data_IF_054988169219
#
_entry.id   IF_054988169219
#
_cell.length_a   1.000
_cell.length_b   1.000
_cell.length_c   1.000
_cell.angle_alpha   90.00
_cell.angle_beta   90.00
_cell.angle_gamma   90.00
#
_symmetry.space_group_name_H-M   'P 1'
#
loop_
_entity.id
_entity.type
_entity.pdbx_description
1 polymer ?
#
# COMPACT_ATOMS: atom_id res chain seq x y z
N UNK A 1 -10.14 56.99 10.97
CA UNK A 1 -10.42 55.85 9.33
C UNK A 1 -9.53 54.77 8.48
N UNK A 2 -8.43 55.19 8.38
CA UNK A 2 -7.28 53.92 8.04
C UNK A 2 -7.12 52.63 8.55
N UNK A 3 -7.26 53.10 10.32
CA UNK A 3 -7.16 51.96 10.93
C UNK A 3 -8.54 50.83 11.09
N UNK A 4 -9.52 51.54 11.13
CA UNK A 4 -10.32 50.97 11.46
C UNK A 4 -10.83 50.05 9.36
N UNK A 5 -10.49 50.57 8.42
CA UNK A 5 -10.70 50.05 7.30
C UNK A 5 -9.37 49.17 7.75
N UNK A 6 -8.32 48.88 7.73
CA UNK A 6 -7.43 47.64 7.91
C UNK A 6 -7.76 46.58 8.79
N UNK A 7 -8.78 47.15 10.12
CA UNK A 7 -9.14 46.17 10.89
C UNK A 7 -9.87 45.12 10.24
N UNK A 8 -11.49 45.95 9.49
CA UNK A 8 -11.97 45.40 9.13
C UNK A 8 -11.59 44.44 7.71
N UNK A 9 -10.53 45.21 7.08
CA UNK A 9 -10.17 44.02 5.68
C UNK A 9 -9.43 42.57 6.14
N UNK A 10 -8.52 42.64 7.74
CA UNK A 10 -7.74 41.67 8.14
C UNK A 10 -9.19 40.43 8.53
N UNK A 11 -10.10 41.78 9.19
CA UNK A 11 -11.23 40.30 9.47
C UNK A 11 -12.33 39.74 8.45
N UNK A 12 -12.05 40.42 7.38
CA UNK A 12 -13.40 39.66 6.48
C UNK A 12 -11.99 38.89 5.76
N UNK A 13 -10.94 38.92 5.13
CA UNK A 13 -9.64 38.13 4.43
C UNK A 13 -9.26 37.03 5.61
N UNK A 14 -10.12 36.97 7.28
CA UNK A 14 -9.88 35.54 7.86
C UNK A 14 -10.87 34.64 7.65
N UNK A 15 -12.25 35.70 7.83
CA UNK A 15 -13.71 35.06 7.95
C UNK A 15 -13.43 34.37 6.50
N UNK A 16 -12.88 34.63 5.44
CA UNK A 16 -12.84 34.29 3.91
C UNK A 16 -11.74 32.91 3.97
N UNK A 17 -10.74 33.13 4.42
CA UNK A 17 -9.66 32.00 4.86
C UNK A 17 -10.47 30.62 5.31
N UNK A 18 -11.26 30.76 6.29
CA UNK A 18 -12.12 30.05 7.23
C UNK A 18 -12.70 29.52 6.56
N UNK A 19 -13.49 30.37 5.59
CA UNK A 19 -14.63 29.16 5.00
C UNK A 19 -13.66 28.32 4.04
N UNK A 20 -13.27 29.35 3.32
CA UNK A 20 -12.15 28.03 2.14
C UNK A 20 -11.56 27.05 2.67
N UNK A 21 -11.19 27.44 4.20
CA UNK A 21 -10.47 25.83 4.49
C UNK A 21 -11.51 24.75 5.51
N UNK A 22 -13.08 25.15 5.25
CA UNK A 22 -13.69 24.46 5.92
C UNK A 22 -14.28 23.62 4.66
N UNK A 23 -15.02 24.68 3.58
CA UNK A 23 -14.73 23.88 2.45
C UNK A 23 -14.09 22.76 1.69
N UNK A 24 -12.79 23.59 1.71
CA UNK A 24 -11.52 22.42 1.26
C UNK A 24 -11.66 21.12 2.23
N UNK A 25 -12.11 21.36 3.32
CA UNK A 25 -12.19 19.99 4.21
C UNK A 25 -13.39 19.53 4.15
N UNK A 26 -14.72 19.64 4.19
CA UNK A 26 -16.04 18.97 3.42
C UNK A 26 -15.61 17.76 2.70
N UNK A 27 -15.04 18.33 1.48
CA UNK A 27 -14.68 17.25 0.30
C UNK A 27 -13.86 16.39 -0.04
N UNK A 28 -12.75 16.16 1.10
CA UNK A 28 -11.60 16.14 1.40
C UNK A 28 -11.41 15.17 2.34
N UNK A 29 -12.00 14.24 2.78
CA UNK A 29 -12.39 13.34 4.12
C UNK A 29 -10.82 11.87 3.37
N UNK A 30 -9.65 12.60 4.04
CA UNK A 30 -8.88 10.96 3.87
C UNK A 30 -8.87 10.08 4.58
N UNK A 31 -9.37 8.95 3.21
CA UNK A 31 -9.95 7.84 4.83
C UNK A 31 -8.93 6.44 4.23
N UNK A 32 -7.65 6.45 3.25
CA UNK A 32 -6.80 5.81 3.08
C UNK A 32 -5.20 6.69 3.17
N UNK A 33 -4.57 5.77 3.79
CA UNK A 33 -3.15 6.63 3.65
C UNK A 33 -1.77 5.38 3.58
N UNK A 34 -1.22 5.90 2.53
CA UNK A 34 0.39 4.80 2.46
C UNK A 34 1.19 4.73 3.70
N UNK A 35 1.29 3.49 4.30
CA UNK A 35 1.99 3.40 5.36
C UNK A 35 3.26 3.76 5.60
N UNK A 36 4.02 3.47 4.15
CA UNK A 36 5.36 3.78 4.41
C UNK A 36 5.78 5.47 3.68
N UNK A 37 6.54 5.86 3.87
CA UNK A 37 6.76 7.29 4.08
C UNK A 37 7.17 7.17 2.06
N UNK A 38 7.62 6.47 1.22
CA UNK A 38 7.72 6.65 -0.33
C UNK A 38 6.87 6.62 -0.67
N UNK A 39 6.75 8.00 -1.50
CA UNK A 39 6.15 8.35 -2.87
C UNK A 39 5.80 7.10 -4.32
N UNK A 40 5.57 5.88 -4.41
CA UNK A 40 5.61 4.87 -5.22
C UNK A 40 4.39 4.25 -5.29
N UNK A 41 3.92 3.67 -6.43
CA UNK A 41 2.98 2.64 -7.16
C UNK A 41 3.81 1.21 -6.00
N UNK A 42 2.58 0.23 -5.78
CA UNK A 42 2.29 -0.80 -5.77
C UNK A 42 2.55 -0.71 -3.64
N UNK A 43 2.34 0.15 -3.38
CA UNK A 43 2.55 0.53 -1.22
C UNK A 43 1.75 0.06 -0.76
N UNK A 44 1.67 -0.76 0.29
CA UNK A 44 0.51 -0.98 1.11
C UNK A 44 0.03 0.18 1.93
N UNK A 45 -1.37 0.19 1.78
CA UNK A 45 -2.44 1.06 2.16
C UNK A 45 -2.91 1.15 3.80
N UNK A 46 -3.27 1.71 4.72
CA UNK A 46 -4.40 1.44 5.63
C UNK A 46 -5.23 2.27 5.62
N UNK A 47 -6.18 1.20 5.91
CA UNK A 47 -7.67 2.16 5.26
C UNK A 47 -8.67 1.59 6.61
N UNK A 48 -9.02 2.24 7.68
CA UNK A 48 -9.64 1.87 9.26
C UNK A 48 -9.16 1.13 9.80
N UNK A 49 -8.27 0.99 9.83
CA UNK A 49 -7.09 0.19 10.85
C UNK A 49 -6.51 -1.08 10.51
N UNK A 50 -6.85 -1.41 8.91
CA UNK A 50 -6.70 -2.59 7.99
C UNK A 50 -5.74 -2.41 7.20
N UNK A 51 -4.84 -2.94 7.06
CA UNK A 51 -3.60 -2.74 5.62
C UNK A 51 -4.14 -3.59 4.39
N UNK A 52 -4.33 -2.94 3.60
CA UNK A 52 -4.21 -3.71 2.03
C UNK A 52 -3.22 -3.81 1.08
N UNK A 53 -3.07 -4.73 0.13
CA UNK A 53 -2.37 -4.55 -0.56
C UNK A 53 -2.42 -4.10 -1.75
N UNK A 54 -1.53 -3.82 -2.92
CA UNK A 54 -1.81 -3.84 -4.27
C UNK A 54 -2.40 -5.33 -5.30
N UNK A 55 -3.58 -5.18 -5.93
CA UNK A 55 -3.94 -6.31 -6.60
C UNK A 55 -4.70 -6.51 -7.45
N UNK A 56 -4.69 -7.32 -8.55
CA UNK A 56 -5.66 -7.43 -9.96
C UNK A 56 -6.91 -7.59 -9.88
N UNK A 57 -7.79 -7.48 -9.03
CA UNK A 57 -8.96 -8.09 -8.36
C UNK A 57 -9.84 -6.74 -9.11
N UNK A 58 -10.11 -6.90 -9.95
CA UNK A 58 -10.77 -5.47 -10.66
C UNK A 58 -12.74 -5.45 -10.45
N UNK A 59 -13.04 -3.90 -10.17
CA UNK A 59 -13.75 -3.45 -9.32
C UNK A 59 -15.04 -3.53 -10.56
N UNK A 60 -14.37 -3.16 -11.88
CA UNK A 60 -15.85 -2.86 -13.01
C UNK A 60 -15.84 -1.60 -13.10
N UNK A 61 -17.07 -1.49 -13.82
CA UNK A 61 -17.21 0.14 -14.19
C UNK A 61 -18.18 0.33 -13.03
N UNK A 62 -18.29 1.86 -12.89
CA UNK A 62 -18.69 2.84 -12.06
C UNK A 62 -20.13 2.37 -11.09
N UNK A 63 -20.70 1.69 -11.90
CA UNK A 63 -21.66 1.65 -11.74
C UNK A 63 -22.26 0.70 -10.33
N UNK A 64 -22.44 0.89 -9.28
CA UNK A 64 -22.22 0.01 -8.51
C UNK A 64 -21.13 0.66 -7.23
N UNK A 65 -20.32 1.36 -7.78
CA UNK A 65 -19.16 1.80 -6.60
C UNK A 65 -19.49 3.37 -6.36
N UNK A 66 -18.99 3.00 -4.95
CA UNK A 66 -19.26 4.34 -4.12
C UNK A 66 -17.71 5.65 -3.90
N UNK A 67 -17.99 6.50 -3.57
CA UNK A 67 -16.53 7.10 -3.51
C UNK A 67 -16.86 7.10 -2.02
N UNK A 68 -15.99 7.43 -1.33
CA UNK A 68 -15.60 6.97 0.24
C UNK A 68 -14.96 8.21 0.68
N UNK A 69 -14.03 8.52 0.30
CA UNK A 69 -12.81 9.17 0.43
C UNK A 69 -11.91 9.82 -0.24
N UNK A 70 -10.54 10.17 -0.11
CA UNK A 70 -9.15 9.91 -0.47
C UNK A 70 -7.79 9.15 -0.10
N UNK A 71 -7.31 9.04 -0.93
CA UNK A 71 -5.42 8.08 -0.55
C UNK A 71 -5.10 9.56 -0.66
N UNK A 72 -4.12 9.66 0.60
CA UNK A 72 -3.07 10.38 0.48
C UNK A 72 -1.82 9.77 0.97
N UNK A 73 -0.93 10.73 0.85
CA UNK A 73 0.74 10.07 1.22
C UNK A 73 0.65 9.72 2.54
N UNK A 74 1.58 9.29 3.29
CA UNK A 74 2.05 9.92 4.75
C UNK A 74 2.91 10.93 5.07
N UNK A 75 2.17 11.90 5.85
CA UNK A 75 3.08 13.01 6.41
C UNK A 75 2.97 13.70 7.72
N UNK A 76 3.50 14.17 8.42
CA UNK A 76 3.02 14.81 10.24
C UNK A 76 2.57 15.46 10.23
N UNK A 77 2.28 16.26 8.87
CA UNK A 77 0.79 17.27 8.78
C UNK A 77 -0.29 17.34 8.07
N UNK A 78 -1.29 17.63 8.75
CA UNK A 78 -2.47 17.51 8.17
C UNK A 78 -2.93 18.53 6.98
N UNK A 79 -1.87 19.83 7.04
CA UNK A 79 -1.82 20.54 5.64
C UNK A 79 -1.39 19.88 4.57
N UNK A 80 0.31 19.33 4.87
CA UNK A 80 0.76 18.26 3.65
C UNK A 80 -0.28 17.51 3.22
N UNK A 81 -0.76 16.40 4.00
CA UNK A 81 -1.57 15.49 3.49
C UNK A 81 -2.99 16.27 2.52
N UNK A 82 -3.61 17.07 2.58
CA UNK A 82 -4.45 17.53 1.92
C UNK A 82 -3.90 18.31 0.68
N UNK A 83 -2.65 18.72 0.84
CA UNK A 83 -1.88 18.74 -0.84
C UNK A 83 -1.15 18.21 -1.63
N UNK A 84 -1.25 16.44 -0.96
CA UNK A 84 -0.86 15.33 -1.89
C UNK A 84 -1.56 14.00 -1.78
N UNK A 85 -2.92 14.46 -1.84
CA UNK A 85 -4.25 13.76 -2.48
C UNK A 85 -3.38 12.91 -3.47
N UNK A 86 -3.44 11.26 -3.83
CA UNK A 86 -3.48 10.51 -5.02
C UNK A 86 -4.26 10.28 -5.60
N UNK A 87 -5.74 10.23 -5.16
CA UNK A 87 -6.70 10.32 -5.70
C UNK A 87 -7.89 9.41 -5.19
N UNK A 88 -9.12 9.24 -5.97
CA UNK A 88 -10.64 9.02 -5.32
C UNK A 88 -10.22 7.41 -4.87
N UNK A 89 -10.91 7.57 -3.76
CA UNK A 89 -10.94 5.62 -3.13
C UNK A 89 -13.00 5.39 -3.53
N UNK A 90 -12.43 4.36 -4.34
CA UNK A 90 -13.98 3.91 -4.81
C UNK A 90 -13.70 2.70 -3.85
N UNK A 91 -15.15 1.98 -3.93
CA UNK A 91 -15.87 0.54 -2.83
C UNK A 91 -16.90 0.40 -3.77
N UNK A 92 -16.94 -1.17 -3.64
CA UNK A 92 -18.29 -1.69 -4.10
C UNK A 92 -19.38 -1.44 -3.15
N UNK A 93 -20.46 -0.91 -3.42
CA UNK A 93 -21.73 -0.25 -2.35
C UNK A 93 -22.49 -1.31 -1.78
N UNK A 94 -21.84 -2.65 -2.07
CA UNK A 94 -22.34 -3.65 -1.30
C UNK A 94 -21.46 -4.62 -0.16
N UNK A 95 -20.29 -4.33 -0.59
CA UNK A 95 -19.51 -4.80 0.41
C UNK A 95 -19.07 -3.73 1.66
N UNK A 96 -19.91 -4.05 2.52
CA UNK A 96 -19.64 -3.43 4.01
C UNK A 96 -18.31 -3.49 4.65
N UNK A 97 -17.48 -4.31 3.87
CA UNK A 97 -16.21 -4.81 5.06
C UNK A 97 -15.15 -4.06 4.08
N UNK A 98 -15.47 -3.48 2.43
CA UNK A 98 -14.40 -2.98 2.31
C UNK A 98 -13.43 -3.37 1.72
N UNK A 99 -13.81 -5.17 1.41
CA UNK A 99 -12.58 -5.92 1.13
C UNK A 99 -11.35 -5.45 0.04
N UNK A 100 -12.09 -4.59 -1.06
CA UNK A 100 -11.62 -4.48 -2.18
C UNK A 100 -11.78 -2.68 -2.34
N UNK A 101 -11.04 -1.75 -2.52
CA UNK A 101 -10.90 -0.72 -2.85
C UNK A 101 -10.37 0.06 -4.17
N UNK A 102 -10.74 0.65 -4.94
CA UNK A 102 -9.94 1.03 -6.17
C UNK A 102 -9.69 2.79 -6.00
N UNK A 103 -8.36 3.05 -6.23
CA UNK A 103 -7.97 4.38 -6.70
C UNK A 103 -8.42 4.75 -7.88
N UNK A 104 -8.64 5.69 -8.12
CA UNK A 104 -8.28 6.09 -9.08
C UNK A 104 -8.09 7.67 -9.26
N UNK A 105 -7.17 7.89 -10.04
CA UNK A 105 -6.38 8.99 -10.23
C UNK A 105 -5.81 8.70 -11.86
N UNK A 106 -4.56 9.10 -12.39
CA UNK A 106 -3.91 9.01 -13.61
C UNK A 106 -2.70 7.69 -13.70
N UNK A 107 -3.20 6.78 -12.56
CA UNK A 107 -2.38 5.61 -12.19
C UNK A 107 -2.99 4.83 -11.44
N UNK A 108 -4.18 4.51 -11.83
CA UNK A 108 -5.41 3.66 -11.14
C UNK A 108 -4.62 2.81 -10.31
N UNK A 109 -5.10 1.80 -9.27
CA UNK A 109 -4.93 1.19 -8.50
C UNK A 109 -5.67 0.26 -7.68
N UNK A 110 -5.88 -1.04 -7.67
CA UNK A 110 -6.87 -2.19 -6.91
C UNK A 110 -6.32 -2.44 -5.96
N UNK A 111 -6.94 -2.33 -4.44
CA UNK A 111 -6.07 -2.79 -3.48
C UNK A 111 -7.34 -3.90 -2.90
N UNK A 112 -6.74 -4.83 -2.14
CA UNK A 112 -7.28 -5.99 -1.28
C UNK A 112 -6.72 -5.58 -0.21
N UNK A 113 -7.93 -6.25 1.08
CA UNK A 113 -7.47 -6.98 2.59
C UNK A 113 -6.19 -7.67 2.25
N UNK A 114 -4.97 -7.53 3.45
CA UNK A 114 -4.21 -8.44 3.53
C UNK A 114 -4.75 -9.59 3.89
N UNK A 115 -5.76 -10.03 4.82
CA UNK A 115 -6.19 -11.17 5.04
C UNK A 115 -6.58 -11.58 4.45
N UNK A 116 -7.29 -11.30 3.02
CA UNK A 116 -8.02 -11.90 2.32
C UNK A 116 -6.97 -12.76 1.34
N UNK A 117 -5.61 -12.04 1.27
CA UNK A 117 -4.81 -12.21 -0.05
C UNK A 117 -3.97 -13.87 0.69
N UNK A 118 -3.98 -13.69 2.30
CA UNK A 118 -3.70 -14.61 2.90
C UNK A 118 -4.31 -15.66 2.80
N UNK A 119 -5.46 -15.69 2.19
CA UNK A 119 -6.35 -16.80 2.58
C UNK A 119 -5.69 -17.74 2.22
N UNK A 120 -5.64 -19.57 2.65
CA UNK A 120 -4.37 -20.74 1.87
C UNK A 120 -5.14 -20.62 0.61
N UNK A 121 -6.64 -20.71 0.09
CA UNK A 121 -6.86 -21.19 -0.54
C UNK A 121 -6.77 -20.38 -2.28
N UNK A 122 -6.34 -19.00 -1.65
CA UNK A 122 -6.02 -17.55 -2.69
C UNK A 122 -4.49 -17.99 -2.98
N UNK A 123 -3.78 -18.58 -1.82
CA UNK A 123 -2.25 -18.73 -1.76
C UNK A 123 -2.02 -20.05 -2.55
N UNK A 124 -2.76 -21.40 -2.50
CA UNK A 124 -2.36 -21.99 -3.37
C UNK A 124 -2.60 -22.42 -4.76
N UNK A 125 -3.95 -21.68 -4.89
CA UNK A 125 -4.59 -21.15 -6.75
C UNK A 125 -3.04 -20.51 -7.46
N UNK A 126 -2.58 -19.53 -6.58
CA UNK A 126 -1.72 -18.78 -6.99
C UNK A 126 -0.28 -19.13 -7.22
N UNK A 127 0.14 -20.17 -6.01
CA UNK A 127 1.12 -20.67 -6.15
C UNK A 127 1.13 -22.01 -7.17
N UNK A 128 0.18 -22.74 -7.26
CA UNK A 128 -0.45 -23.93 -8.59
C UNK A 128 -0.34 -23.04 -9.78
N UNK A 129 -0.62 -21.56 -9.95
CA UNK A 129 -1.05 -20.56 -11.38
C UNK A 129 0.64 -20.31 -11.95
N UNK A 130 1.32 -20.09 -11.12
CA UNK A 130 2.54 -19.26 -11.47
C UNK A 130 3.82 -19.77 -10.92
N UNK A 131 5.35 -19.44 -11.36
CA UNK A 131 6.28 -20.42 -10.90
C UNK A 131 7.46 -19.41 -10.64
N UNK A 132 7.33 -18.64 -11.11
CA UNK A 132 7.97 -16.98 -11.07
C UNK A 132 7.60 -16.33 -10.34
N UNK A 133 8.67 -15.70 -8.66
CA UNK A 133 8.37 -15.42 -7.97
C UNK A 133 9.30 -13.90 -7.69
N UNK A 134 8.62 -12.50 -7.12
CA UNK A 134 10.09 -11.82 -7.10
C UNK A 134 10.32 -10.56 -5.77
N UNK A 135 11.53 -10.89 -5.03
CA UNK A 135 11.51 -10.29 -3.76
C UNK A 135 12.14 -8.56 -4.73
N UNK A 136 11.29 -7.62 -4.33
CA UNK A 136 11.13 -6.43 -4.20
C UNK A 136 11.06 -5.32 -3.00
N UNK A 137 12.83 -4.75 -3.25
CA UNK A 137 13.05 -3.82 -2.50
C UNK A 137 12.57 -2.35 -3.26
N UNK A 138 12.03 -1.76 -2.67
CA UNK A 138 11.09 -0.56 -3.20
C UNK A 138 11.73 0.43 -2.71
N UNK A 139 12.93 0.51 -1.93
CA UNK A 139 13.66 2.09 -1.31
C UNK A 139 14.18 2.88 -2.28
N UNK A 140 14.95 2.05 -3.25
CA UNK A 140 15.59 3.01 -3.81
C UNK A 140 15.44 2.85 -5.43
N UNK A 141 15.26 4.09 -6.06
CA UNK A 141 14.65 4.28 -7.35
C UNK A 141 14.88 3.08 -8.74
N UNK A 142 16.48 1.98 -8.38
CA UNK A 142 16.52 0.72 -8.76
C UNK A 142 15.88 -0.03 -8.47
N UNK A 143 14.50 -0.20 -8.60
CA UNK A 143 13.91 -1.42 -8.27
C UNK A 143 14.70 -2.44 -8.68
N UNK A 144 15.22 -3.08 -7.55
CA UNK A 144 15.62 -4.68 -7.48
C UNK A 144 15.10 -5.35 -7.37
N UNK A 145 14.35 -6.27 -8.53
CA UNK A 145 13.71 -7.46 -8.91
C UNK A 145 14.43 -8.56 -8.52
N UNK A 146 14.25 -9.34 -7.73
CA UNK A 146 15.39 -10.45 -7.51
C UNK A 146 14.56 -11.61 -7.77
N UNK A 147 14.73 -12.60 -8.33
CA UNK A 147 13.71 -14.20 -8.48
C UNK A 147 13.83 -14.89 -7.13
N UNK A 148 12.75 -15.01 -6.51
CA UNK A 148 12.25 -15.79 -5.15
C UNK A 148 12.19 -17.24 -5.92
N UNK A 149 12.95 -18.39 -5.57
CA UNK A 149 12.77 -19.39 -5.94
C UNK A 149 11.24 -19.77 -4.86
N UNK A 150 10.35 -20.64 -5.39
CA UNK A 150 9.10 -20.95 -5.23
C UNK A 150 8.96 -21.90 -3.67
N UNK A 151 10.43 -22.75 -3.67
CA UNK A 151 9.99 -23.59 -2.87
C UNK A 151 10.92 -22.67 -1.26
N UNK A 152 11.41 -21.78 -1.54
CA UNK A 152 11.34 -20.42 -0.32
C UNK A 152 9.92 -19.96 0.21
N UNK A 153 9.07 -19.35 -0.63
CA UNK A 153 7.72 -19.20 -0.48
C UNK A 153 6.73 -20.32 0.13
N UNK A 154 6.71 -21.83 -0.25
CA UNK A 154 6.42 -22.30 0.22
C UNK A 154 7.07 -22.62 1.76
N UNK A 155 8.00 -22.59 1.70
CA UNK A 155 8.40 -22.73 3.37
C UNK A 155 8.10 -21.55 4.27
N UNK A 156 7.74 -20.20 3.65
CA UNK A 156 7.42 -18.74 4.61
C UNK A 156 5.80 -19.73 5.03
N UNK A 157 5.00 -19.61 3.62
CA UNK A 157 3.98 -20.07 3.93
C UNK A 157 3.08 -21.08 4.79
N UNK A 158 4.40 -22.19 4.88
CA UNK A 158 3.89 -23.35 5.49
C UNK A 158 4.36 -23.28 7.33
N UNK A 159 5.67 -22.59 7.63
CA UNK A 159 6.22 -22.18 8.48
C UNK A 159 5.24 -21.08 9.33
N UNK A 160 4.65 -19.72 8.39
CA UNK A 160 3.85 -18.81 9.30
C UNK A 160 2.75 -19.29 9.13
N UNK A 161 1.93 -19.28 8.19
CA UNK A 161 0.62 -19.78 7.94
C UNK A 161 -0.22 -17.99 7.41
N UNK A 162 -1.11 -17.89 8.42
CA UNK A 162 -2.03 -17.09 8.50
C UNK A 162 -1.56 -16.15 8.89
N UNK A 163 -1.27 -14.99 8.16
CA UNK A 163 -0.30 -13.54 8.55
C UNK A 163 -1.10 -12.68 8.40
N UNK A 164 -1.69 -12.17 9.90
CA UNK A 164 -1.98 -10.48 10.29
C UNK A 164 -0.79 -9.62 10.04
N UNK A 165 -1.82 -8.98 9.15
CA UNK A 165 -0.96 -7.58 8.64
C UNK A 165 -0.99 -6.32 9.81
N UNK A 166 0.00 -5.77 10.59
CA UNK A 166 -0.23 -4.37 11.32
C UNK A 166 0.28 -3.53 10.59
N UNK A 167 -0.51 -2.25 10.60
CA UNK A 167 0.41 -1.41 10.01
C UNK A 167 1.13 -0.74 10.68
N UNK A 168 1.54 -0.55 12.20
CA UNK A 168 3.12 -0.29 12.80
C UNK A 168 3.89 -1.20 12.66
N UNK A 169 3.86 -2.51 12.18
CA UNK A 169 5.10 -2.99 11.82
C UNK A 169 5.37 -2.59 10.85
N UNK A 170 4.87 -2.52 9.00
CA UNK A 170 5.16 -1.29 8.38
C UNK A 170 6.01 -0.73 9.24
N UNK A 171 5.36 0.40 9.72
CA UNK A 171 5.92 2.15 10.04
C UNK A 171 7.34 1.90 10.86
N UNK A 172 7.50 0.75 11.82
CA UNK A 172 8.71 0.52 12.67
C UNK A 172 9.71 -0.55 11.57
N UNK A 173 9.62 -0.82 10.53
CA UNK A 173 10.49 -1.88 9.94
C UNK A 173 11.53 -0.49 9.53
N UNK A 174 12.28 -1.19 10.06
CA UNK A 174 13.83 -0.60 9.23
C UNK A 174 13.98 -0.80 7.67
N UNK A 175 13.65 -1.96 6.70
CA UNK A 175 13.31 -2.30 5.60
C UNK A 175 12.21 -3.26 5.33
N UNK A 176 11.57 -3.35 4.03
CA UNK A 176 10.83 -3.80 3.61
C UNK A 176 11.30 -4.94 2.30
N UNK A 177 11.19 -5.92 1.94
CA UNK A 177 11.13 -6.50 0.70
C UNK A 177 9.64 -7.28 0.57
N UNK A 178 8.94 -6.98 -0.51
CA UNK A 178 7.37 -7.22 -0.86
C UNK A 178 7.61 -8.48 -2.08
N UNK A 179 6.70 -9.39 -1.94
CA UNK A 179 7.02 -10.56 -2.62
C UNK A 179 5.94 -10.43 -3.97
N UNK A 180 5.96 -10.37 -5.00
CA UNK A 180 5.24 -10.47 -5.86
C UNK A 180 5.03 -11.68 -7.24
N UNK A 181 4.13 -11.90 -7.63
CA UNK A 181 4.16 -12.85 -8.72
C UNK A 181 4.64 -12.39 -10.02
N UNK A 182 5.70 -12.84 -10.74
CA UNK A 182 5.98 -12.30 -12.02
C UNK A 182 7.33 -11.58 -11.74
N UNK A 183 8.25 -11.43 -12.81
CA UNK A 183 9.60 -9.97 -12.64
C UNK A 183 9.40 -9.72 -14.19
N UNK A 184 9.42 -8.36 -14.43
CA UNK A 184 9.91 -7.88 -15.52
C UNK A 184 11.28 -7.61 -15.48
N UNK A 185 12.14 -8.57 -15.63
CA UNK A 185 13.54 -8.62 -16.45
C UNK A 185 13.54 -8.44 -17.61
N UNK A 186 12.42 -7.84 -18.67
CA UNK A 186 12.63 -7.22 -19.44
C UNK A 186 12.37 -5.41 -19.96
N UNK A 187 13.19 -4.87 -18.95
CA UNK A 187 13.23 -3.58 -20.15
C UNK A 187 13.55 -3.94 -21.18
N UNK A 188 12.39 -2.83 -22.14
CA UNK A 188 12.92 -2.58 -23.59
C UNK A 188 11.43 -1.26 -23.75
N UNK A 189 12.73 -0.50 -23.49
CA UNK A 189 12.41 1.66 -23.96
C UNK A 189 10.83 1.54 -23.31
N UNK A 190 10.60 1.59 -22.02
CA UNK A 190 9.10 2.50 -21.90
C UNK A 190 8.37 1.40 -21.19
N UNK A 191 8.45 1.10 -19.98
CA UNK A 191 7.42 1.11 -19.08
C UNK A 191 6.77 -0.68 -19.19
N UNK A 192 7.19 -1.74 -18.86
CA UNK A 192 5.95 -3.29 -18.19
C UNK A 192 5.88 -3.18 -17.25
N UNK A 193 4.79 -2.94 -16.86
CA UNK A 193 4.17 -3.23 -15.48
C UNK A 193 4.39 -4.89 -15.49
N UNK A 194 4.10 -5.18 -13.83
CA UNK A 194 4.00 -6.42 -13.32
C UNK A 194 2.35 -6.99 -13.74
N UNK A 195 2.11 -7.08 -14.52
CA UNK A 195 0.60 -8.41 -14.98
C UNK A 195 0.88 -10.00 -15.23
N UNK A 196 0.34 -10.31 -13.76
CA UNK A 196 -0.30 -9.64 -13.10
C UNK A 196 0.04 -9.11 -11.54
N UNK A 197 -0.68 -8.55 -10.64
CA UNK A 197 0.48 -7.99 -10.09
C UNK A 197 -0.28 -8.29 -8.40
N UNK A 198 -0.07 -9.93 -8.17
CA UNK A 198 -0.03 -10.79 -6.81
C UNK A 198 0.94 -10.23 -5.61
N UNK A 199 -0.01 -9.67 -4.88
CA UNK A 199 1.07 -9.94 -3.57
C UNK A 199 1.01 -11.34 -3.12
N UNK A 200 2.12 -11.82 -2.73
CA UNK A 200 1.99 -13.04 -1.91
C UNK A 200 2.76 -12.57 -0.68
N UNK A 201 2.98 -11.89 -0.25
CA UNK A 201 3.75 -11.55 0.93
C UNK A 201 4.89 -10.74 1.40
N UNK A 202 5.14 -10.54 2.54
CA UNK A 202 6.20 -9.44 2.58
C UNK A 202 7.61 -9.87 3.69
N UNK A 203 8.64 -9.58 3.68
CA UNK A 203 9.36 -9.42 4.53
C UNK A 203 9.80 -8.67 5.30
N UNK A 204 9.45 -8.19 6.37
CA UNK A 204 10.05 -6.70 7.46
C UNK A 204 11.29 -7.41 8.13
N UNK A 205 12.13 -6.16 7.91
CA UNK A 205 13.61 -5.96 8.42
C UNK A 205 13.61 -5.31 9.85
N UNK A 206 13.88 -5.57 11.03
CA UNK A 206 14.01 -4.34 12.54
C UNK A 206 15.47 -5.22 13.05
N UNK A 207 16.09 -4.19 13.32
CA UNK A 207 17.15 -4.58 14.25
C UNK A 207 18.20 -5.99 14.05
N UNK A 208 18.59 -5.94 12.35
CA UNK A 208 18.94 -6.77 12.01
C UNK A 208 18.04 -8.51 11.72
N UNK A 209 17.25 -8.27 12.04
CA UNK A 209 16.23 -9.36 11.94
C UNK A 209 14.71 -9.18 11.14
N UNK A 210 14.38 -10.46 10.22
CA UNK A 210 14.06 -10.47 9.56
C UNK A 210 12.32 -11.64 9.73
N UNK A 211 11.50 -10.61 9.42
CA UNK A 211 10.01 -11.22 9.58
C UNK A 211 9.00 -11.13 9.06
N UNK A 212 8.76 -12.51 8.34
CA UNK A 212 7.55 -12.70 7.17
C UNK A 212 6.05 -12.12 8.03
N UNK A 213 6.17 -10.87 7.26
CA UNK A 213 4.62 -10.18 7.47
C UNK A 213 4.57 -9.23 8.27
N UNK A 214 4.74 -9.61 9.73
CA UNK A 214 4.39 -9.07 10.77
C UNK A 214 5.50 -9.25 11.88
N UNK A 215 5.87 -8.66 12.93
CA UNK A 215 7.19 -8.67 13.67
C UNK A 215 6.70 -9.87 14.47
N UNK A 216 5.90 -10.53 14.77
CA UNK A 216 5.45 -11.50 15.23
C UNK A 216 6.34 -13.40 14.57
N UNK A 217 6.21 -12.89 13.36
CA UNK A 217 7.11 -13.98 12.64
C UNK A 217 8.32 -13.63 12.74
N UNK A 218 9.67 -13.77 13.24
CA UNK A 218 10.74 -13.54 13.26
C UNK A 218 10.95 -15.03 12.40
N UNK A 219 11.61 -14.88 11.27
CA UNK A 219 12.71 -15.85 10.11
C UNK A 219 13.69 -16.17 10.80
N UNK A 220 13.76 -18.11 11.07
CA UNK A 220 14.87 -18.12 11.46
C UNK A 220 15.25 -19.41 11.07
N UNK A 221 16.68 -19.87 11.64
CA UNK A 221 17.23 -21.49 10.86
C UNK A 221 17.78 -21.38 9.42
N UNK A 222 17.12 -22.70 8.62
CA UNK A 222 17.44 -23.30 7.64
C UNK A 222 16.69 -21.92 6.31
N UNK A 223 15.57 -21.48 6.97
CA UNK A 223 14.66 -20.35 6.01
C UNK A 223 15.11 -19.17 6.08
N UNK A 224 15.81 -19.02 7.29
CA UNK A 224 16.86 -17.55 7.39
C UNK A 224 17.88 -17.84 6.30
N UNK A 225 18.95 -18.66 6.66
CA UNK A 225 19.94 -19.07 5.66
C UNK A 225 19.62 -18.72 4.29
N UNK A 226 18.25 -19.63 3.55
CA UNK A 226 17.75 -19.57 2.36
C UNK A 226 17.89 -17.73 1.86
N UNK A 227 16.91 -17.10 2.62
CA UNK A 227 16.27 -15.86 2.21
C UNK A 227 17.26 -14.37 2.22
N UNK A 228 18.74 -14.86 3.16
CA UNK A 228 19.84 -13.98 3.40
C UNK A 228 20.76 -14.27 1.63
N UNK A 229 20.38 -15.05 0.96
CA UNK A 229 21.40 -14.78 -0.34
C UNK A 229 20.34 -13.82 -1.69
N UNK A 230 18.88 -13.63 -1.15
CA UNK A 230 18.16 -12.89 -1.69
C UNK A 230 18.72 -11.08 -1.32
N UNK A 231 18.20 -11.30 -0.12
CA UNK A 231 19.06 -9.79 0.68
C UNK A 231 20.21 -9.31 0.91
N UNK A 232 20.53 -8.74 0.12
CA UNK A 232 22.24 -8.11 0.07
C UNK A 232 22.47 -6.36 0.06
#
# INVERSE_FOLDING_TARGET
MKKIILGISILFISIISIMLLIAVKEQRDIVARYITDEHYRYKPVEMKDEVYFPSTVDLGNENGLKEIGYLSVKNKSIVNDLLLIVGKVLVDESDKNYTHFSVIDDFAMNYTKGEYLQDKSIINYTMNKYNDFVLCNDKNDLETRITLEKDVLYMLQDEFKTIEYKADDFKNSDDRYYIYVNSPQKKLHGRTFDDPIIFMGCILVKDNKLYYGNFDNEIKGELLNKIILYIK
#
